data_IF_591170550789
#
_entry.id   IF_591170550789
#
_cell.length_a   1.000
_cell.length_b   1.000
_cell.length_c   1.000
_cell.angle_alpha   90.00
_cell.angle_beta   90.00
_cell.angle_gamma   90.00
#
_symmetry.space_group_name_H-M   'P 1'
#
loop_
_entity.id
_entity.type
_entity.pdbx_description
1 polymer ?
#
# COMPACT_ATOMS: atom_id res chain seq x y z
N UNK A 1 15.83 15.16 9.88
CA UNK A 1 15.52 14.05 9.28
C UNK A 1 14.82 13.24 10.44
N UNK A 2 14.28 12.16 9.70
CA UNK A 2 12.81 11.17 10.43
C UNK A 2 12.96 10.11 9.71
N UNK A 3 12.91 9.02 10.66
CA UNK A 3 12.97 7.73 10.17
C UNK A 3 11.77 7.08 10.44
N UNK A 4 10.42 6.67 9.67
CA UNK A 4 9.80 5.40 9.80
C UNK A 4 10.52 4.31 9.68
N UNK A 5 9.49 3.25 10.52
CA UNK A 5 10.13 1.52 10.69
C UNK A 5 8.72 1.11 11.11
N UNK A 6 8.38 0.06 10.04
CA UNK A 6 7.26 -0.86 10.53
C UNK A 6 7.66 -1.86 11.80
N UNK A 7 6.76 -2.19 13.03
CA UNK A 7 7.12 -2.30 14.04
C UNK A 7 7.20 -4.24 13.37
N UNK A 8 6.32 -4.97 12.46
CA UNK A 8 6.19 -6.04 12.13
C UNK A 8 6.84 -6.28 10.83
N UNK A 9 8.15 -6.65 10.80
CA UNK A 9 9.37 -6.81 9.75
C UNK A 9 9.70 -8.36 9.94
N UNK A 10 10.30 -8.98 8.51
CA UNK A 10 10.73 -10.47 8.84
C UNK A 10 11.85 -10.14 8.93
N UNK A 11 12.55 -10.95 9.72
CA UNK A 11 14.33 -10.97 10.70
C UNK A 11 14.66 -9.75 11.37
N UNK A 12 14.45 -8.28 11.10
CA UNK A 12 14.23 -7.86 12.28
C UNK A 12 13.51 -7.19 12.58
N UNK A 13 13.10 -6.70 13.54
CA UNK A 13 11.82 -6.01 13.87
C UNK A 13 11.76 -4.72 14.16
N UNK A 14 11.08 -3.92 14.24
CA UNK A 14 11.22 -1.85 14.70
C UNK A 14 11.64 -1.72 15.73
N UNK A 15 11.74 -2.52 17.04
CA UNK A 15 12.48 -2.33 17.99
C UNK A 15 13.85 -2.81 17.71
N UNK A 16 14.30 -3.56 17.59
CA UNK A 16 15.87 -3.13 16.87
C UNK A 16 16.50 -2.66 15.73
N UNK A 17 15.34 -2.10 14.76
CA UNK A 17 15.88 -1.08 14.40
C UNK A 17 15.83 0.07 14.85
N UNK A 18 15.06 0.36 16.27
CA UNK A 18 14.89 1.64 16.64
C UNK A 18 16.78 1.76 17.76
N UNK A 19 16.75 0.20 18.07
CA UNK A 19 18.24 0.12 19.18
C UNK A 19 18.83 0.79 18.22
N UNK A 20 19.29 -0.20 17.31
CA UNK A 20 20.61 0.47 15.89
C UNK A 20 20.60 1.95 15.74
N UNK A 21 19.41 2.71 15.41
CA UNK A 21 19.40 3.61 15.47
C UNK A 21 19.94 4.94 16.52
N UNK A 22 19.29 4.40 17.72
CA UNK A 22 20.18 5.16 18.98
C UNK A 22 21.32 5.09 19.12
N UNK A 23 22.02 3.87 18.70
CA UNK A 23 23.46 3.41 19.10
C UNK A 23 24.28 4.56 17.89
N UNK A 24 23.55 5.30 16.68
CA UNK A 24 24.25 5.98 16.21
C UNK A 24 23.95 7.34 15.96
N UNK A 25 22.89 7.39 15.93
CA UNK A 25 22.18 9.00 16.17
C UNK A 25 21.07 9.05 17.41
N UNK A 26 21.58 9.29 18.38
CA UNK A 26 20.32 9.26 19.76
C UNK A 26 19.72 10.02 19.28
N UNK A 27 19.47 11.24 18.89
CA UNK A 27 18.44 12.48 18.76
C UNK A 27 17.88 11.99 17.15
N UNK A 28 17.64 11.42 16.59
CA UNK A 28 17.16 11.29 15.04
C UNK A 28 15.26 10.38 15.80
N UNK A 29 14.76 11.62 15.56
CA UNK A 29 13.09 11.19 15.48
C UNK A 29 13.00 9.78 14.76
N UNK A 30 12.40 8.38 15.68
CA UNK A 30 11.74 7.69 14.92
C UNK A 30 10.43 7.07 15.14
N UNK A 31 9.44 6.92 13.90
CA UNK A 31 8.06 6.70 13.75
C UNK A 31 8.21 5.39 13.67
N UNK A 32 6.86 4.86 14.83
CA UNK A 32 6.71 3.52 14.46
C UNK A 32 5.71 3.22 13.78
N UNK A 33 5.74 2.23 12.46
CA UNK A 33 3.93 2.11 12.08
C UNK A 33 3.72 0.74 12.43
N UNK A 34 2.51 0.87 13.01
CA UNK A 34 1.87 -0.25 13.33
C UNK A 34 0.43 -1.07 12.64
N UNK A 35 0.14 -2.06 12.37
CA UNK A 35 -1.40 -2.81 12.10
C UNK A 35 -1.95 -2.88 13.55
N UNK A 36 -1.24 -2.87 14.60
CA UNK A 36 -1.62 -3.22 15.80
C UNK A 36 -2.27 -2.15 16.92
N UNK A 37 -3.18 -2.53 17.47
CA UNK A 37 -4.09 -1.34 18.02
C UNK A 37 -3.44 -1.28 19.59
N UNK A 38 -2.09 -1.93 19.85
CA UNK A 38 -1.28 -1.71 20.89
C UNK A 38 -1.00 -0.35 21.42
N UNK A 39 -1.45 0.17 23.04
CA UNK A 39 -1.48 1.47 23.05
C UNK A 39 -0.35 2.32 22.89
N UNK A 40 -0.60 3.39 22.52
CA UNK A 40 1.04 4.40 21.66
C UNK A 40 1.83 4.85 22.88
N UNK A 41 1.50 4.68 24.18
CA UNK A 41 2.30 5.18 25.50
C UNK A 41 3.46 4.19 25.51
N UNK A 42 2.92 2.48 25.02
CA UNK A 42 4.06 1.70 25.27
C UNK A 42 4.76 1.94 23.95
N UNK A 43 4.81 2.77 23.27
CA UNK A 43 6.04 2.82 21.92
C UNK A 43 6.66 3.68 22.51
N UNK A 44 6.16 5.11 22.99
CA UNK A 44 6.94 6.26 23.48
C UNK A 44 7.31 5.95 24.52
N UNK A 45 7.55 5.50 25.60
CA UNK A 45 8.18 4.73 26.71
C UNK A 45 9.45 3.74 26.61
N UNK A 46 8.96 3.36 25.30
CA UNK A 46 10.22 2.25 24.41
C UNK A 46 11.19 3.46 23.34
N UNK A 47 10.96 4.45 23.20
CA UNK A 47 11.85 5.63 22.74
C UNK A 47 11.33 5.78 21.00
N UNK A 48 9.96 5.36 20.98
CA UNK A 48 9.52 6.10 19.47
C UNK A 48 8.97 7.63 19.42
N UNK A 49 9.20 8.59 18.98
CA UNK A 49 8.95 9.58 18.63
C UNK A 49 7.16 10.30 18.89
N UNK A 50 7.05 8.92 17.86
CA UNK A 50 5.16 8.96 17.75
C UNK A 50 5.18 7.73 17.44
N UNK A 51 3.44 6.94 16.93
CA UNK A 51 3.11 5.94 15.90
C UNK A 51 2.27 6.24 15.03
N UNK A 52 2.13 5.72 14.17
CA UNK A 52 1.42 5.93 13.00
C UNK A 52 0.80 4.35 12.64
N UNK A 53 -0.57 4.14 13.09
CA UNK A 53 -1.40 2.92 12.83
C UNK A 53 -1.91 2.67 11.36
N UNK A 54 -1.75 1.62 10.75
CA UNK A 54 -1.97 1.25 9.65
C UNK A 54 -3.53 0.34 9.75
N UNK A 55 -4.61 1.11 8.56
CA UNK A 55 -4.30 1.53 7.53
C UNK A 55 -4.32 3.05 8.27
N UNK A 56 -3.59 4.40 7.70
CA UNK A 56 -3.41 5.56 7.97
C UNK A 56 -3.90 6.72 6.78
N UNK A 57 -4.83 7.54 7.08
CA UNK A 57 -4.79 8.70 6.46
C UNK A 57 -3.79 9.84 5.83
N UNK A 58 -4.09 10.55 4.78
CA UNK A 58 -3.13 11.34 4.77
C UNK A 58 -2.81 12.34 6.28
N UNK A 59 -3.83 12.85 6.89
CA UNK A 59 -4.14 13.55 7.43
C UNK A 59 -3.71 13.51 8.99
N UNK A 60 -4.09 11.75 8.92
CA UNK A 60 -2.53 11.67 10.06
C UNK A 60 -1.16 11.49 10.03
N UNK A 61 -0.61 11.00 8.69
CA UNK A 61 0.76 10.94 8.45
C UNK A 61 1.15 12.59 8.39
N UNK A 62 0.58 13.89 8.24
CA UNK A 62 0.73 14.66 8.47
C UNK A 62 1.10 15.75 9.78
N UNK A 63 -0.32 14.87 10.54
CA UNK A 63 -0.43 15.37 12.14
C UNK A 63 0.60 15.03 12.89
N UNK A 64 1.35 13.85 12.21
CA UNK A 64 2.50 13.12 13.35
C UNK A 64 3.60 14.07 12.54
N UNK A 65 3.87 13.96 11.19
CA UNK A 65 5.07 14.86 10.65
C UNK A 65 5.49 16.20 11.52
N UNK A 66 3.81 16.95 11.95
CA UNK A 66 4.10 18.32 12.50
C UNK A 66 4.57 18.50 14.12
N UNK A 67 3.60 17.29 14.41
CA UNK A 67 4.65 16.68 15.77
C UNK A 67 5.98 16.03 15.93
N UNK A 68 6.11 15.64 15.26
CA UNK A 68 7.54 14.81 15.34
C UNK A 68 9.06 15.82 14.80
N UNK A 69 9.10 16.86 13.71
CA UNK A 69 9.32 17.76 13.43
C UNK A 69 9.03 18.81 13.25
N UNK A 70 8.82 19.97 14.17
CA UNK A 70 7.97 21.13 13.94
C UNK A 70 8.80 22.53 12.99
N UNK A 71 9.94 22.45 12.50
CA UNK A 71 10.67 22.90 12.01
C UNK A 71 10.81 22.72 10.57
N UNK A 72 10.01 21.54 10.10
CA UNK A 72 10.29 20.70 8.96
C UNK A 72 9.24 21.60 7.48
N UNK A 73 8.92 23.00 7.98
CA UNK A 73 8.31 23.94 7.39
C UNK A 73 6.84 23.02 6.81
N UNK A 74 6.01 22.16 6.95
CA UNK A 74 5.07 21.68 6.85
C UNK A 74 3.86 22.62 6.24
N UNK A 75 3.62 23.60 5.01
CA UNK A 75 3.24 24.68 5.09
C UNK A 75 1.44 24.03 5.60
N UNK A 76 1.28 25.05 5.93
CA UNK A 76 -0.47 25.68 6.76
C UNK A 76 -1.09 24.68 5.51
N UNK A 77 -2.25 23.89 5.59
CA UNK A 77 -3.01 23.24 4.61
C UNK A 77 -3.51 24.68 4.45
N UNK A 78 -2.64 24.93 3.16
CA UNK A 78 -3.42 25.76 1.84
C UNK A 78 -4.53 24.09 0.97
N UNK A 79 -5.55 24.16 1.53
CA UNK A 79 -6.17 23.35 0.73
C UNK A 79 -5.52 22.44 -0.55
N UNK A 80 -4.81 21.82 -0.71
CA UNK A 80 -5.04 21.40 -1.79
C UNK A 80 -6.07 20.72 -2.10
N UNK A 81 -7.16 21.26 -2.78
CA UNK A 81 -8.16 21.16 -2.92
C UNK A 81 -8.96 19.64 -2.48
N UNK A 82 -9.64 18.96 -2.19
CA UNK A 82 -10.06 17.71 -1.64
C UNK A 82 -10.71 17.85 -3.43
N UNK A 83 -9.99 18.49 -4.50
CA UNK A 83 -9.71 18.07 -6.18
C UNK A 83 -10.05 16.76 -6.54
N UNK A 84 -10.92 16.17 -6.65
CA UNK A 84 -11.36 15.02 -7.74
C UNK A 84 -9.99 13.93 -7.66
N UNK A 85 -10.10 13.48 -6.63
CA UNK A 85 -8.83 12.43 -6.22
C UNK A 85 -8.48 11.82 -7.81
N UNK A 86 -7.32 12.15 -8.18
CA UNK A 86 -6.82 12.09 -9.28
C UNK A 86 -6.80 10.25 -9.22
N UNK A 87 -7.97 10.56 -10.10
CA UNK A 87 -8.55 8.34 -9.96
C UNK A 87 -7.64 7.51 -11.48
N UNK A 88 -8.06 6.45 -11.30
CA UNK A 88 -7.56 5.94 -12.16
C UNK A 88 -5.82 5.95 -12.52
N UNK A 89 -6.07 5.49 -14.07
CA UNK A 89 -4.17 5.26 -14.62
C UNK A 89 -3.55 6.92 -14.14
N UNK A 90 -4.51 8.10 -14.05
CA UNK A 90 -3.80 9.47 -13.66
C UNK A 90 -2.97 9.47 -12.46
N UNK A 91 -3.70 8.42 -11.88
CA UNK A 91 -3.20 8.63 -9.90
C UNK A 91 -1.71 8.08 -10.54
N UNK A 92 -1.53 6.87 -11.27
CA UNK A 92 -0.22 6.08 -11.32
C UNK A 92 0.60 7.18 -12.39
N UNK A 93 0.10 8.11 -13.32
CA UNK A 93 0.94 8.87 -14.00
C UNK A 93 1.60 10.07 -13.18
N UNK A 94 0.84 10.49 -12.61
CA UNK A 94 1.05 11.54 -11.78
C UNK A 94 2.35 11.67 -10.90
N UNK A 95 2.57 10.44 -10.55
CA UNK A 95 4.04 10.15 -10.00
C UNK A 95 4.98 9.93 -10.58
N UNK A 96 5.19 10.18 -12.17
CA UNK A 96 5.88 10.79 -12.96
C UNK A 96 6.17 12.21 -13.41
N UNK A 97 6.19 13.14 -12.56
CA UNK A 97 5.97 14.39 -12.83
C UNK A 97 6.17 15.15 -14.15
N UNK A 98 5.22 14.95 -14.75
CA UNK A 98 5.09 15.28 -16.06
C UNK A 98 6.40 15.05 -17.40
N UNK A 99 7.43 13.82 -17.15
CA UNK A 99 7.53 12.83 -17.69
C UNK A 99 7.34 11.78 -18.17
N UNK A 100 7.03 12.12 -19.47
CA UNK A 100 6.50 11.01 -20.78
C UNK A 100 6.62 9.69 -20.69
N UNK A 101 8.26 9.52 -20.44
CA UNK A 101 8.76 8.66 -20.59
C UNK A 101 8.79 7.33 -18.78
N UNK A 102 8.90 8.30 -17.94
CA UNK A 102 8.82 7.80 -16.76
C UNK A 102 7.00 7.21 -16.48
N UNK A 103 6.33 7.84 -17.00
CA UNK A 103 4.79 7.31 -16.73
C UNK A 103 4.14 6.29 -17.31
N UNK A 104 5.32 6.26 -18.76
CA UNK A 104 5.03 4.96 -19.82
C UNK A 104 5.46 3.64 -19.26
N UNK A 105 6.84 3.68 -18.57
CA UNK A 105 7.13 2.95 -17.43
C UNK A 105 6.54 2.33 -16.74
N UNK A 106 6.49 3.07 -15.49
CA UNK A 106 5.19 3.17 -14.15
C UNK A 106 4.24 2.08 -14.98
N UNK A 107 3.15 2.30 -15.80
CA UNK A 107 2.23 1.62 -16.48
C UNK A 107 2.70 0.36 -16.96
N UNK A 108 4.50 0.16 -17.46
CA UNK A 108 4.45 -0.94 -18.05
C UNK A 108 4.62 -2.19 -16.80
N UNK A 109 5.26 -1.25 -15.92
CA UNK A 109 5.58 -2.35 -15.01
C UNK A 109 4.51 -2.80 -13.75
N UNK A 110 3.21 -1.65 -13.68
CA UNK A 110 1.96 -1.72 -13.44
C UNK A 110 1.08 -2.79 -14.19
N UNK A 111 1.29 -3.04 -15.45
CA UNK A 111 0.28 -4.11 -16.24
C UNK A 111 1.50 -5.65 -16.45
N UNK A 112 3.04 -5.39 -16.47
CA UNK A 112 3.67 -6.58 -15.86
C UNK A 112 3.55 -7.58 -14.74
N UNK A 113 3.14 -6.70 -13.65
CA UNK A 113 2.90 -6.94 -12.11
C UNK A 113 2.10 -7.54 -12.37
N UNK A 114 0.67 -6.89 -12.32
CA UNK A 114 -0.57 -7.34 -12.68
C UNK A 114 -1.42 -8.18 -13.09
N UNK A 115 -0.85 -8.58 -14.25
CA UNK A 115 -0.49 -9.79 -15.58
C UNK A 115 -0.41 -10.98 -14.27
N UNK A 116 0.93 -11.06 -13.71
CA UNK A 116 1.47 -12.02 -13.03
C UNK A 116 0.56 -12.71 -11.62
N UNK A 117 0.20 -11.33 -11.36
CA UNK A 117 -0.81 -11.45 -9.90
C UNK A 117 -2.04 -11.97 -10.30
N UNK A 118 -2.73 -11.90 -11.19
CA UNK A 118 -3.84 -12.88 -11.72
C UNK A 118 -3.57 -13.72 -11.88
N UNK A 119 -2.42 -14.27 -12.62
CA UNK A 119 -2.17 -15.22 -13.02
C UNK A 119 -2.22 -16.31 -11.51
N UNK A 120 -0.96 -15.97 -10.92
CA UNK A 120 -1.27 -16.09 -9.20
C UNK A 120 -2.52 -16.21 -8.37
N UNK A 121 -3.58 -15.13 -8.79
CA UNK A 121 -4.87 -15.85 -8.22
C UNK A 121 -5.71 -16.98 -8.91
N UNK A 122 -5.36 -16.72 -10.17
CA UNK A 122 -6.22 -17.88 -10.85
C UNK A 122 -5.51 -19.33 -9.84
N UNK A 123 -4.37 -19.48 -10.39
CA UNK A 123 -3.28 -21.04 -9.79
C UNK A 123 -3.62 -21.06 -8.56
N UNK A 124 -3.73 -20.10 -7.51
CA UNK A 124 -4.07 -20.09 -5.99
C UNK A 124 -5.50 -20.66 -6.00
N UNK A 125 -7.00 -19.91 -6.76
CA UNK A 125 -8.05 -20.20 -6.76
C UNK A 125 -8.86 -21.57 -6.87
N UNK A 126 -7.68 -22.17 -7.98
CA UNK A 126 -7.97 -23.33 -8.82
C UNK A 126 -6.90 -24.68 -7.45
N UNK A 127 -6.22 -24.40 -7.29
CA UNK A 127 -4.84 -25.23 -6.04
C UNK A 127 -6.31 -25.48 -4.65
N UNK A 128 -6.89 -24.32 -4.60
CA UNK A 128 -7.66 -24.39 -3.02
C UNK A 128 -6.63 -23.91 -1.90
N UNK A 129 -5.70 -23.01 -2.77
CA UNK A 129 -4.43 -22.33 -1.53
C UNK A 129 -4.95 -21.43 -1.15
N UNK A 130 -5.61 -21.51 0.10
CA UNK A 130 -6.50 -19.91 0.97
C UNK A 130 -5.03 -19.50 1.41
N UNK A 131 -3.65 -19.84 1.21
CA UNK A 131 -2.74 -18.78 2.42
C UNK A 131 -1.83 -18.32 0.83
N UNK A 132 -1.92 -19.09 -0.48
CA UNK A 132 -1.43 -18.50 -1.40
C UNK A 132 -2.18 -17.12 -1.76
N UNK A 133 -3.96 -17.04 -2.00
CA UNK A 133 -4.98 -16.15 -1.90
C UNK A 133 -4.67 -15.22 -1.18
N UNK A 134 -4.83 -15.23 0.16
CA UNK A 134 -4.24 -13.70 1.31
C UNK A 134 -3.48 -12.86 0.69
N UNK A 135 -1.82 -13.88 0.56
CA UNK A 135 -0.88 -13.17 0.64
C UNK A 135 -0.76 -12.29 -0.59
N UNK A 136 -1.36 -12.68 -1.94
CA UNK A 136 -1.63 -12.19 -3.55
C UNK A 136 -2.16 -11.24 -3.39
N UNK A 137 -3.85 -10.90 -2.29
CA UNK A 137 -4.31 -10.54 -2.20
C UNK A 137 -4.15 -9.41 -1.31
N UNK A 138 -3.66 -9.06 -0.17
CA UNK A 138 -2.60 -8.03 0.74
C UNK A 138 -2.06 -7.17 -0.34
N UNK A 139 -1.18 -8.13 -1.62
CA UNK A 139 -0.13 -6.99 -1.76
C UNK A 139 -0.97 -6.21 -3.29
N UNK A 140 -1.82 -6.81 -3.56
CA UNK A 140 -2.46 -5.41 -4.37
C UNK A 140 -3.56 -5.04 -4.14
N UNK A 141 -4.34 -4.94 -2.97
CA UNK A 141 -4.88 -3.69 -1.44
C UNK A 141 -4.66 -2.31 -2.64
N UNK A 142 -3.33 -2.03 -2.41
CA UNK A 142 -2.69 -0.80 -2.05
C UNK A 142 -2.95 0.11 -3.75
N UNK A 143 -2.11 -0.73 -4.35
CA UNK A 143 -2.94 -0.19 -5.94
C UNK A 143 -4.23 -0.09 -6.40
N UNK A 144 -5.39 -0.71 -5.98
CA UNK A 144 -6.54 -0.87 -6.54
C UNK A 144 -7.57 0.30 -5.36
N UNK A 145 -6.64 0.81 -4.17
CA UNK A 145 -7.13 1.71 -3.51
C UNK A 145 -7.10 2.98 -4.62
N UNK A 146 -5.34 2.77 -4.80
CA UNK A 146 -4.96 4.18 -5.39
C UNK A 146 -6.07 4.88 -6.48
N UNK A 147 -6.01 3.57 -7.46
CA UNK A 147 -6.48 3.96 -8.90
C UNK A 147 -8.19 4.37 -8.83
N UNK A 148 -8.54 4.13 -7.58
CA UNK A 148 -9.71 3.79 -6.78
C UNK A 148 -10.96 3.36 -7.77
N UNK A 149 -10.35 2.30 -7.63
CA UNK A 149 -11.35 0.38 -7.84
C UNK A 149 -12.03 -0.17 -6.39
N UNK A 150 -12.96 0.93 -5.96
CA UNK A 150 -12.87 0.45 -4.50
C UNK A 150 -13.76 -0.79 -4.86
N UNK A 151 -15.05 -1.48 -5.23
CA UNK A 151 -15.28 -2.16 -5.69
C UNK A 151 -14.26 -3.52 -5.39
N UNK A 152 -12.94 -3.72 -6.58
CA UNK A 152 -11.64 -4.18 -6.62
C UNK A 152 -11.26 -4.36 -5.40
N UNK A 153 -10.48 -3.44 -4.72
CA UNK A 153 -10.20 -3.15 -3.46
C UNK A 153 -11.02 -3.69 -2.73
N UNK A 154 -12.50 -3.86 -2.05
CA UNK A 154 -13.31 -4.40 -0.90
C UNK A 154 -12.92 -5.72 -1.57
N UNK A 155 -13.32 -6.63 -2.66
CA UNK A 155 -13.17 -7.58 -3.03
C UNK A 155 -11.88 -8.29 -2.65
N UNK A 156 -10.78 -7.84 -2.43
CA UNK A 156 -9.17 -8.25 -2.09
C UNK A 156 -9.44 -8.11 -1.05
N UNK A 157 -9.42 -7.25 -0.19
CA UNK A 157 -9.36 -6.75 1.08
C UNK A 157 -10.60 -8.39 1.97
N UNK A 158 -11.72 -8.86 0.93
CA UNK A 158 -12.28 -9.90 1.38
C UNK A 158 -11.35 -11.15 1.32
N UNK A 159 -10.80 -11.21 0.22
CA UNK A 159 -9.91 -12.45 0.36
C UNK A 159 -8.96 -12.67 1.38
N UNK A 160 -8.04 -11.30 1.34
CA UNK A 160 -6.89 -11.51 2.40
C UNK A 160 -7.72 -11.75 4.13
N UNK A 161 -8.90 -11.47 4.15
CA UNK A 161 -9.49 -11.47 5.88
C UNK A 161 -10.15 -12.58 5.49
N UNK A 162 -10.08 -13.86 4.83
CA UNK A 162 -10.84 -15.33 4.57
C UNK A 162 -10.43 -16.08 5.38
N UNK A 163 -11.23 -16.97 6.51
CA UNK A 163 -10.63 -17.62 7.66
C UNK A 163 -10.57 -18.86 6.59
N UNK A 164 -9.79 -19.99 7.20
CA UNK A 164 -9.78 -21.68 6.66
C UNK A 164 -9.65 -21.64 5.38
N UNK A 165 -9.99 -22.91 4.64
CA UNK A 165 -9.91 -23.48 3.03
C UNK A 165 -10.41 -22.92 2.17
N UNK A 166 -9.97 -22.57 1.25
CA UNK A 166 -10.65 -22.40 -0.46
C UNK A 166 -11.79 -22.76 -0.36
N UNK A 167 -13.36 -22.52 -0.01
CA UNK A 167 -14.76 -23.23 -0.10
C UNK A 167 -14.76 -23.05 -1.66
N UNK A 168 -15.45 -23.18 -2.31
CA UNK A 168 -16.41 -22.65 -3.59
C UNK A 168 -16.88 -21.37 -3.82
N UNK A 169 -16.78 -20.57 -2.60
CA UNK A 169 -17.26 -18.95 -2.38
C UNK A 169 -15.94 -18.34 -2.85
N UNK A 170 -15.08 -18.69 -2.32
CA UNK A 170 -13.46 -18.08 -1.94
C UNK A 170 -13.01 -18.54 -3.53
N UNK A 171 -13.12 -19.27 -4.44
CA UNK A 171 -12.12 -19.65 -5.23
C UNK A 171 -13.26 -18.60 -6.43
N UNK A 172 -14.45 -18.81 -6.33
CA UNK A 172 -15.45 -18.19 -7.11
C UNK A 172 -15.08 -16.55 -7.30
N UNK A 173 -14.78 -15.94 -5.87
CA UNK A 173 -14.60 -14.87 -5.41
C UNK A 173 -13.48 -14.48 -6.21
N UNK A 174 -12.12 -15.30 -6.23
CA UNK A 174 -10.87 -15.40 -6.27
C UNK A 174 -10.97 -15.29 -8.08
N UNK A 175 -11.47 -15.53 -8.37
CA UNK A 175 -11.73 -16.00 -10.26
C UNK A 175 -12.34 -14.82 -10.77
N UNK A 176 -12.95 -14.07 -10.07
CA UNK A 176 -13.57 -12.96 -10.46
C UNK A 176 -12.92 -11.71 -10.07
N UNK A 177 -11.96 -11.77 -9.38
CA UNK A 177 -10.92 -10.74 -8.95
C UNK A 177 -9.68 -10.72 -9.93
N UNK A 178 -9.55 -11.88 -10.48
CA UNK A 178 -8.56 -11.79 -11.52
C UNK A 178 -8.97 -12.10 -12.83
N UNK A 179 -10.25 -11.95 -13.28
CA UNK A 179 -10.88 -11.14 -14.44
C UNK A 179 -11.09 -9.81 -14.96
N UNK A 180 -11.59 -9.31 -13.13
CA UNK A 180 -11.37 -7.76 -13.55
C UNK A 180 -10.29 -7.04 -13.03
N UNK A 181 -9.52 -7.62 -13.25
CA UNK A 181 -7.84 -7.36 -13.14
C UNK A 181 -7.04 -7.90 -14.37
N UNK A 182 -7.26 -8.49 -14.75
CA UNK A 182 -7.44 -8.50 -16.63
C UNK A 182 -8.33 -7.33 -17.42
N UNK A 183 -9.23 -7.07 -16.95
CA UNK A 183 -9.99 -5.88 -17.88
C UNK A 183 -9.63 -4.44 -17.45
N UNK A 184 -9.07 -4.18 -16.76
CA UNK A 184 -7.75 -3.17 -16.17
C UNK A 184 -6.94 -3.12 -16.65
N UNK A 185 -5.77 -4.17 -16.54
CA UNK A 185 -4.29 -4.31 -17.41
C UNK A 185 -4.90 -4.10 -18.91
N UNK A 186 -5.67 -4.40 -19.07
CA UNK A 186 -6.43 -4.56 -20.66
C UNK A 186 -6.89 -2.84 -21.10
N UNK A 187 -7.41 -1.94 -20.36
CA UNK A 187 -7.70 -0.65 -20.63
C UNK A 187 -6.25 -0.12 -20.57
N UNK A 188 -4.91 -0.56 -19.30
CA UNK A 188 -4.31 0.49 -19.35
C UNK A 188 -3.52 0.33 -21.22
N UNK A 189 -3.28 -1.13 -21.17
CA UNK A 189 -2.41 -1.61 -21.97
C UNK A 189 -2.82 -0.72 -23.67
N UNK A 190 -4.08 -0.90 -23.73
CA UNK A 190 -4.95 0.05 -25.10
C UNK A 190 -4.46 1.55 -25.22
N UNK A 191 -4.82 2.07 -23.92
CA UNK A 191 -4.59 3.55 -23.55
C UNK A 191 -3.10 4.13 -23.40
N UNK A 192 -2.17 3.53 -22.87
CA UNK A 192 -1.29 3.94 -22.48
C UNK A 192 0.32 3.13 -23.31
N UNK A 193 0.32 2.02 -24.03
CA UNK A 193 1.40 1.61 -24.35
C UNK A 193 1.09 1.24 -25.72
N UNK A 194 -0.18 1.24 -26.61
CA UNK A 194 -0.84 1.21 -27.87
C UNK A 194 0.31 1.94 -28.36
N UNK A 195 1.10 1.80 -29.35
CA UNK A 195 1.40 3.08 -30.08
C UNK A 195 0.84 3.68 -31.10
N UNK A 196 0.39 5.08 -30.99
CA UNK A 196 -0.65 5.42 -32.18
C UNK A 196 0.57 6.13 -33.21
#
# INVERSE_FOLDING_TARGET
DLVFTDIQMPGVDGFEVLRRIRAVRAELPVVAVSARSDDESAYVERGFAAVLRKPFARAELVAVLRRVVPEAGVAPEECLPEEDAVRGFEALTALARDDAGAAREIIRTFVAENEAHAETLRRAALAGDAVALRAIAHKMVPIYTLLGEEELAAALRRLERSEGSADGALRSAALGVAERVGEIVRAAKKEYLCDR
#
